data_IF_266930616511
#
_entry.id   IF_266930616511
#
_cell.length_a   1.000
_cell.length_b   1.000
_cell.length_c   1.000
_cell.angle_alpha   90.00
_cell.angle_beta   90.00
_cell.angle_gamma   90.00
#
_symmetry.space_group_name_H-M   'P 1'
#
loop_
_entity.id
_entity.type
_entity.pdbx_description
1 polymer ?
#
# COMPACT_ATOMS: atom_id res chain seq x y z
N UNK A 1 26.87 -27.03 10.57
CA UNK A 1 27.30 -26.22 9.05
C UNK A 1 26.18 -26.16 8.34
N UNK A 2 25.13 -25.15 8.22
CA UNK A 2 24.19 -24.84 7.34
C UNK A 2 24.18 -25.51 6.19
N UNK A 3 23.70 -26.28 6.18
CA UNK A 3 23.86 -27.33 4.20
C UNK A 3 22.89 -26.27 3.45
N UNK A 4 23.07 -25.42 2.47
CA UNK A 4 22.48 -24.35 1.66
C UNK A 4 21.95 -25.19 0.47
N UNK A 5 21.86 -26.19 0.73
CA UNK A 5 20.80 -27.13 -0.61
C UNK A 5 19.88 -27.49 0.55
N UNK A 6 19.32 -27.41 1.91
CA UNK A 6 18.57 -28.60 2.29
C UNK A 6 17.23 -28.03 2.32
N UNK A 7 17.42 -26.37 1.43
CA UNK A 7 15.71 -25.78 1.05
C UNK A 7 15.14 -26.58 -0.32
N UNK A 8 16.37 -26.99 -1.22
CA UNK A 8 15.58 -27.67 -1.88
C UNK A 8 14.72 -28.71 -1.84
N UNK A 9 15.09 -29.60 -0.67
CA UNK A 9 13.50 -30.40 -0.29
C UNK A 9 12.34 -29.62 0.20
N UNK A 10 12.49 -28.46 0.31
CA UNK A 10 10.97 -28.19 0.57
C UNK A 10 10.24 -27.66 -0.24
N UNK A 11 9.52 -27.96 -0.05
CA UNK A 11 7.92 -27.35 -1.48
C UNK A 11 8.28 -26.05 -1.74
N UNK A 12 7.71 -26.62 -3.15
CA UNK A 12 7.97 -25.50 -3.92
C UNK A 12 7.42 -23.97 -3.99
N UNK A 13 6.01 -24.21 -2.97
CA UNK A 13 6.29 -22.73 -2.27
C UNK A 13 6.67 -21.29 -1.42
N UNK A 14 7.52 -22.76 -0.43
CA UNK A 14 8.41 -22.52 0.28
C UNK A 14 10.14 -22.06 -0.27
N UNK A 15 9.88 -22.77 -1.37
CA UNK A 15 11.27 -22.29 -2.08
C UNK A 15 11.17 -20.93 -2.59
N UNK A 16 9.85 -20.77 -3.49
CA UNK A 16 9.49 -19.09 -3.60
C UNK A 16 9.26 -18.37 -2.94
N UNK A 17 8.98 -18.45 -1.81
CA UNK A 17 8.88 -17.60 -0.55
C UNK A 17 10.36 -16.81 -0.06
N UNK A 18 11.28 -18.28 -0.05
CA UNK A 18 12.63 -18.37 -0.09
C UNK A 18 13.14 -17.35 -1.04
N UNK A 19 13.30 -16.87 -2.15
CA UNK A 19 13.33 -16.43 -3.12
C UNK A 19 13.08 -15.24 -3.24
N UNK A 20 11.72 -14.92 -2.77
CA UNK A 20 11.46 -13.65 -2.52
C UNK A 20 12.05 -12.77 -1.49
N UNK A 21 12.07 -13.32 -0.65
CA UNK A 21 12.96 -12.77 0.82
C UNK A 21 14.31 -12.47 0.58
N UNK A 22 14.77 -13.06 -0.32
CA UNK A 22 16.91 -13.46 -0.30
C UNK A 22 16.47 -11.86 -1.22
N UNK A 23 15.88 -11.64 -2.37
CA UNK A 23 16.34 -10.51 -3.24
C UNK A 23 15.30 -9.23 -2.43
N UNK A 24 14.92 -9.19 -1.21
CA UNK A 24 14.55 -8.04 -0.90
C UNK A 24 15.05 -8.12 0.90
N UNK A 25 16.25 -8.59 1.27
CA UNK A 25 17.29 -8.49 2.42
C UNK A 25 17.47 -7.21 2.99
N UNK A 26 17.90 -6.60 2.05
CA UNK A 26 18.15 -5.15 1.93
C UNK A 26 17.05 -4.52 2.94
N UNK A 27 16.28 -4.73 2.01
CA UNK A 27 14.73 -3.75 2.43
C UNK A 27 13.79 -4.64 3.99
N UNK A 28 14.13 -5.00 4.61
CA UNK A 28 14.26 -5.87 5.73
C UNK A 28 15.09 -5.70 7.04
N UNK A 29 15.76 -4.23 6.72
CA UNK A 29 16.53 -3.83 7.93
C UNK A 29 15.64 -3.61 8.93
N UNK A 30 14.60 -3.93 9.80
CA UNK A 30 13.71 -3.70 10.62
C UNK A 30 13.65 -3.71 11.97
N UNK A 31 15.54 -4.42 12.50
CA UNK A 31 16.00 -3.08 13.65
C UNK A 31 16.45 -1.80 13.49
N UNK A 32 16.76 -1.03 12.35
CA UNK A 32 17.13 0.53 12.27
C UNK A 32 15.96 1.30 11.72
N UNK A 33 14.12 -0.23 11.47
CA UNK A 33 13.74 0.81 10.71
C UNK A 33 12.55 0.74 12.50
N UNK A 34 12.92 0.07 13.38
CA UNK A 34 11.67 -0.02 14.33
C UNK A 34 12.57 1.28 15.47
N UNK A 35 13.93 1.41 15.44
CA UNK A 35 14.99 1.79 16.02
C UNK A 35 14.74 3.61 15.52
N UNK A 36 14.55 3.93 14.46
CA UNK A 36 13.68 5.42 13.51
C UNK A 36 12.38 5.51 13.98
N UNK A 37 11.22 4.35 14.27
CA UNK A 37 10.21 4.55 14.77
C UNK A 37 8.92 4.44 13.99
N UNK A 38 9.31 4.10 12.63
CA UNK A 38 8.89 3.17 11.14
C UNK A 38 7.82 2.31 11.58
N UNK A 39 6.60 2.54 11.51
CA UNK A 39 5.30 1.46 11.28
C UNK A 39 6.26 0.23 10.30
N UNK A 40 6.44 -1.16 10.98
CA UNK A 40 7.05 -2.11 10.52
C UNK A 40 5.60 -3.25 9.47
N UNK A 41 4.59 -2.92 9.99
CA UNK A 41 3.40 -3.60 9.67
C UNK A 41 2.25 -3.13 8.88
N UNK A 42 1.54 -3.94 8.17
CA UNK A 42 0.83 -3.91 7.16
C UNK A 42 -0.35 -2.94 7.64
N UNK A 43 -0.83 -3.04 9.24
CA UNK A 43 -2.43 -3.26 9.74
C UNK A 43 -2.44 -1.54 9.33
N UNK A 44 -1.34 -0.51 9.92
CA UNK A 44 -1.87 0.84 9.39
C UNK A 44 -2.46 1.71 8.26
N UNK A 45 -1.33 0.74 7.09
CA UNK A 45 -1.76 0.73 5.52
C UNK A 45 -2.99 0.37 5.07
N UNK A 46 -3.65 -1.08 5.83
CA UNK A 46 -5.14 -1.66 5.37
C UNK A 46 -6.16 -0.82 6.12
N UNK A 47 -5.59 -0.24 7.14
CA UNK A 47 -6.38 0.33 8.11
C UNK A 47 -6.50 1.91 7.34
N UNK A 48 -5.98 2.45 6.79
CA UNK A 48 -5.77 3.99 5.77
C UNK A 48 -6.46 3.09 4.42
N UNK A 49 -6.35 1.98 3.83
CA UNK A 49 -6.98 1.39 2.76
C UNK A 49 -8.65 1.65 2.81
N UNK A 50 -8.69 0.86 4.17
CA UNK A 50 -10.08 0.64 4.25
C UNK A 50 -11.12 1.87 4.58
N UNK A 51 -10.65 2.71 5.43
CA UNK A 51 -11.30 3.97 6.01
C UNK A 51 -10.75 5.38 4.76
N UNK A 52 -10.12 5.69 3.71
CA UNK A 52 -9.65 6.32 2.92
C UNK A 52 -10.20 6.21 1.77
N UNK A 53 -10.15 5.11 1.46
CA UNK A 53 -10.74 4.85 -0.10
C UNK A 53 -11.92 3.79 0.06
N UNK A 54 -11.58 2.42 0.68
CA UNK A 54 -12.85 1.79 1.03
C UNK A 54 -13.59 2.44 1.38
N UNK A 55 -13.91 3.39 2.62
CA UNK A 55 -15.05 3.43 2.95
C UNK A 55 -16.13 4.44 1.69
N UNK A 56 -15.34 5.16 0.60
CA UNK A 56 -16.00 5.79 -0.49
C UNK A 56 -16.33 4.93 -2.13
N UNK A 57 -15.27 3.91 -1.91
CA UNK A 57 -15.42 3.03 -3.10
C UNK A 57 -16.04 1.83 -3.18
N UNK A 58 -15.85 1.24 -1.69
CA UNK A 58 -17.01 -0.38 -1.81
C UNK A 58 -18.15 -0.18 -1.50
N UNK A 59 -18.93 1.06 -1.18
CA UNK A 59 -20.18 1.28 -1.01
C UNK A 59 -21.00 0.17 -1.97
N UNK A 60 -22.20 -0.37 -1.42
CA UNK A 60 -23.61 -0.51 -2.31
C UNK A 60 -24.03 0.59 -3.12
N UNK A 61 -23.89 -0.36 -4.63
CA UNK A 61 -24.59 0.81 -5.82
C UNK A 61 -23.11 1.51 -6.67
N UNK A 62 -22.32 1.21 -6.18
CA UNK A 62 -20.93 2.07 -6.67
C UNK A 62 -20.46 1.28 -7.92
N UNK A 63 -20.73 2.30 -9.01
CA UNK A 63 -19.87 1.82 -10.65
C UNK A 63 -19.16 2.53 -10.62
N UNK A 64 -17.49 2.41 -11.34
CA UNK A 64 -16.79 3.59 -11.56
C UNK A 64 -16.08 3.07 -12.71
N UNK A 65 -15.90 4.00 -13.59
CA UNK A 65 -15.07 3.66 -14.78
C UNK A 65 -13.24 4.24 -14.05
N UNK A 66 -12.21 3.45 -14.69
CA UNK A 66 -10.95 3.73 -14.59
C UNK A 66 -10.62 5.40 -14.58
N UNK A 67 -10.68 5.95 -15.04
CA UNK A 67 -10.80 7.32 -14.64
C UNK A 67 -11.35 7.92 -13.34
N UNK A 68 -12.23 7.63 -13.31
CA UNK A 68 -13.47 8.07 -12.25
C UNK A 68 -12.99 7.06 -10.96
N UNK A 69 -12.58 6.11 -10.49
CA UNK A 69 -12.05 5.99 -9.48
C UNK A 69 -10.43 6.44 -9.35
N UNK A 70 -9.69 6.63 -10.11
CA UNK A 70 -8.42 7.36 -9.88
C UNK A 70 -8.64 8.49 -9.32
N UNK A 71 -9.52 9.48 -9.90
CA UNK A 71 -10.01 10.88 -9.72
C UNK A 71 -10.04 11.36 -7.87
N UNK A 72 -10.81 9.83 -7.68
CA UNK A 72 -12.16 10.02 -6.76
C UNK A 72 -10.77 9.75 -5.40
N UNK A 73 -9.83 8.67 -5.65
CA UNK A 73 -9.01 7.96 -5.23
C UNK A 73 -7.75 9.09 -4.33
N UNK A 74 -7.57 9.96 -5.69
CA UNK A 74 -6.65 11.31 -5.41
C UNK A 74 -7.64 12.29 -4.24
N UNK A 75 -9.04 12.57 -4.43
CA UNK A 75 -9.54 13.50 -3.55
C UNK A 75 -9.64 12.66 -2.14
N UNK A 76 -10.12 11.56 -1.98
CA UNK A 76 -10.17 10.96 -0.97
C UNK A 76 -8.54 10.89 -0.02
N UNK A 77 -7.84 10.63 -0.48
CA UNK A 77 -6.52 10.42 0.01
C UNK A 77 -5.94 12.52 0.56
N UNK A 78 -6.30 13.35 -0.75
CA UNK A 78 -6.21 14.72 -0.05
C UNK A 78 -6.64 14.79 0.87
N UNK A 79 -7.81 14.74 0.88
CA UNK A 79 -9.24 14.80 1.95
C UNK A 79 -8.91 14.40 3.24
N UNK A 80 -8.23 13.03 3.80
CA UNK A 80 -8.19 12.62 4.54
C UNK A 80 -6.30 12.79 4.81
N UNK A 81 -5.41 13.67 4.23
CA UNK A 81 -4.27 14.27 4.32
C UNK A 81 -4.44 15.03 5.56
N UNK A 82 -3.61 15.24 7.00
CA UNK A 82 -2.77 16.19 7.69
C UNK A 82 -2.57 16.89 7.01
N UNK A 83 -1.77 16.83 5.69
CA UNK A 83 -1.26 17.95 4.90
C UNK A 83 -1.48 17.60 3.63
N UNK A 84 -2.35 17.83 3.04
CA UNK A 84 -2.86 17.92 1.43
C UNK A 84 -1.62 18.47 0.87
N UNK A 85 -1.36 17.38 -0.48
CA UNK A 85 -0.55 17.90 -1.66
C UNK A 85 -0.84 19.40 -2.41
N UNK A 86 -2.50 19.18 -2.51
CA UNK A 86 -2.89 20.27 -3.37
C UNK A 86 -4.06 20.37 -2.36
N UNK A 87 -4.29 22.02 -2.79
CA UNK A 87 -5.81 22.53 -1.65
C UNK A 87 -6.89 22.21 -2.79
N UNK A 88 -7.94 21.78 -1.43
CA UNK A 88 -9.14 21.61 -2.31
C UNK A 88 -9.64 22.33 -3.08
N UNK A 89 -9.60 23.42 -3.77
CA UNK A 89 -10.13 24.32 -4.80
C UNK A 89 -9.27 23.76 -5.94
N UNK A 90 -8.18 23.77 -6.02
CA UNK A 90 -7.17 23.06 -7.16
C UNK A 90 -8.11 21.59 -8.19
N UNK A 91 -8.31 20.78 -6.46
CA UNK A 91 -8.40 19.52 -6.86
C UNK A 91 -10.02 19.39 -7.31
N UNK A 92 -11.01 20.46 -7.03
CA UNK A 92 -12.44 20.71 -7.69
C UNK A 92 -12.23 20.84 -9.06
N UNK A 93 -10.70 21.67 -9.36
CA UNK A 93 -11.08 22.62 -10.35
C UNK A 93 -10.61 20.94 -11.42
N UNK A 94 -9.93 20.67 -10.85
CA UNK A 94 -9.20 19.48 -11.84
C UNK A 94 -10.19 18.06 -12.08
N UNK A 95 -10.73 17.86 -11.02
CA UNK A 95 -11.87 16.98 -11.41
C UNK A 95 -13.00 17.20 -12.63
N UNK A 96 -13.44 18.43 -12.53
CA UNK A 96 -14.35 19.00 -13.43
C UNK A 96 -13.80 19.08 -14.74
N UNK A 97 -12.69 19.91 -14.83
CA UNK A 97 -12.13 20.59 -16.33
C UNK A 97 -11.65 18.92 -16.85
N UNK A 98 -12.86 18.88 -17.85
CA UNK A 98 -12.72 17.97 -19.11
C UNK A 98 -12.62 18.47 -20.19
#
# INVERSE_FOLDING_TARGET
PHNPEVWLTWADEAQAALAYLDKRLEQMNYFDFRELGYPIGSGQIEGANKSVIGARMKRGGMRWSHQGINRMALLRSQQCSAKPFLDFHSIRLLAFAS
#
